data_IF_903452596183
#
_entry.id   IF_903452596183
#
_cell.length_a   1.000
_cell.length_b   1.000
_cell.length_c   1.000
_cell.angle_alpha   90.00
_cell.angle_beta   90.00
_cell.angle_gamma   90.00
#
_symmetry.space_group_name_H-M   'P 1'
#
loop_
_entity.id
_entity.type
_entity.pdbx_description
1 polymer ?
#
# COMPACT_ATOMS: atom_id res chain seq x y z
N UNK A 1 -34.88 -14.54 6.00
CA UNK A 1 -34.65 -13.16 4.95
C UNK A 1 -33.08 -12.78 5.41
N UNK A 2 -31.80 -13.01 4.63
CA UNK A 2 -30.15 -13.11 4.77
C UNK A 2 -29.92 -12.91 3.60
N UNK A 3 -30.46 -13.19 2.83
CA UNK A 3 -29.50 -13.82 1.39
C UNK A 3 -28.83 -12.65 0.04
N UNK A 4 -30.02 -11.83 0.38
CA UNK A 4 -30.07 -10.08 -0.25
C UNK A 4 -28.45 -9.67 -0.39
N UNK A 5 -28.31 -9.27 0.82
CA UNK A 5 -27.26 -8.47 1.73
C UNK A 5 -25.70 -8.40 1.58
N UNK A 6 -25.56 -9.83 0.82
CA UNK A 6 -24.00 -10.34 0.67
C UNK A 6 -24.34 -10.14 -0.91
N UNK A 7 -24.78 -9.76 -1.79
CA UNK A 7 -25.04 -9.49 -3.62
C UNK A 7 -24.45 -8.28 -3.23
N UNK A 8 -25.45 -7.52 -3.03
CA UNK A 8 -25.02 -5.78 -2.74
C UNK A 8 -24.23 -5.16 -2.63
N UNK A 9 -23.31 -5.73 -1.61
CA UNK A 9 -21.75 -5.51 -1.09
C UNK A 9 -20.90 -5.47 -2.02
N UNK A 10 -21.02 -6.62 -2.86
CA UNK A 10 -19.88 -7.07 -3.79
C UNK A 10 -19.97 -5.85 -5.17
N UNK A 11 -21.26 -5.99 -5.27
CA UNK A 11 -21.38 -5.33 -6.62
C UNK A 11 -20.74 -3.50 -6.31
N UNK A 12 -21.46 -3.15 -5.19
CA UNK A 12 -21.20 -1.63 -4.38
C UNK A 12 -19.27 -1.44 -5.02
N UNK A 13 -18.80 -2.27 -4.29
CA UNK A 13 -17.12 -2.47 -4.18
C UNK A 13 -16.53 -2.51 -5.80
N UNK A 14 -17.51 -3.30 -6.46
CA UNK A 14 -16.73 -3.21 -8.29
C UNK A 14 -16.88 -2.17 -8.57
N UNK A 15 -18.54 -1.27 -8.45
CA UNK A 15 -18.30 -0.05 -9.14
C UNK A 15 -17.64 0.93 -8.88
N UNK A 16 -17.60 1.17 -7.63
CA UNK A 16 -16.47 1.88 -6.84
C UNK A 16 -15.19 1.83 -7.33
N UNK A 17 -14.74 0.52 -7.25
CA UNK A 17 -13.61 0.05 -7.85
C UNK A 17 -12.98 0.57 -10.06
N UNK A 18 -14.25 -0.02 -10.39
CA UNK A 18 -14.39 0.57 -11.75
C UNK A 18 -13.84 2.18 -11.83
N UNK A 19 -14.96 2.32 -11.68
CA UNK A 19 -15.09 3.79 -11.30
C UNK A 19 -14.36 5.06 -11.05
N UNK A 20 -13.14 4.56 -10.09
CA UNK A 20 -12.45 4.90 -9.24
C UNK A 20 -11.06 4.86 -9.90
N UNK A 21 -10.73 3.47 -11.06
CA UNK A 21 -10.05 3.26 -11.64
C UNK A 21 -9.64 3.89 -12.66
N UNK A 22 -11.42 3.93 -13.36
CA UNK A 22 -11.23 5.34 -14.81
C UNK A 22 -10.65 6.65 -14.01
N UNK A 23 -10.84 7.38 -13.51
CA UNK A 23 -11.18 8.26 -12.86
C UNK A 23 -9.18 8.74 -12.55
N UNK A 24 -8.85 7.68 -12.21
CA UNK A 24 -7.20 7.49 -11.61
C UNK A 24 -6.88 7.80 -13.32
N UNK A 25 -7.28 6.86 -13.78
CA UNK A 25 -6.04 6.36 -15.41
C UNK A 25 -6.83 7.72 -15.88
N UNK A 26 -7.54 8.46 -16.05
CA UNK A 26 -7.95 9.25 -16.90
C UNK A 26 -6.89 10.65 -16.11
N UNK A 27 -6.47 10.78 -15.16
CA UNK A 27 -5.76 11.87 -14.41
C UNK A 27 -4.34 11.54 -14.41
N UNK A 28 -4.11 10.47 -14.10
CA UNK A 28 -2.37 9.89 -13.60
C UNK A 28 -1.96 9.22 -15.52
N UNK A 29 -2.81 8.91 -16.16
CA UNK A 29 -2.44 8.36 -16.86
C UNK A 29 -1.07 7.05 -16.85
N UNK A 30 -0.19 7.27 -17.64
CA UNK A 30 0.84 5.88 -17.76
C UNK A 30 1.90 5.63 -16.54
N UNK A 31 1.40 6.55 -15.62
CA UNK A 31 1.90 6.93 -14.53
C UNK A 31 1.33 5.37 -13.59
N UNK A 32 0.34 5.35 -13.61
CA UNK A 32 -0.81 4.44 -12.44
C UNK A 32 -0.44 2.76 -12.92
N UNK A 33 0.15 2.61 -14.30
CA UNK A 33 0.95 1.52 -14.82
C UNK A 33 1.97 1.09 -13.78
N UNK A 34 2.87 0.97 -13.44
CA UNK A 34 4.25 0.79 -12.66
C UNK A 34 3.58 0.46 -11.32
N UNK A 35 2.44 1.35 -10.29
CA UNK A 35 1.96 0.60 -9.32
C UNK A 35 0.65 0.28 -9.47
N UNK A 36 -0.09 0.68 -10.13
CA UNK A 36 -0.95 -0.65 -10.76
C UNK A 36 -0.71 -2.24 -10.85
N UNK A 37 0.54 -2.33 -11.55
CA UNK A 37 1.16 -3.54 -11.59
C UNK A 37 1.62 -4.31 -10.49
N UNK A 38 2.49 -3.62 -9.85
CA UNK A 38 3.08 -4.45 -8.57
C UNK A 38 2.15 -3.92 -7.49
N UNK A 39 1.11 -3.45 -7.75
CA UNK A 39 -0.05 -3.54 -6.15
C UNK A 39 -1.16 -5.01 -6.73
N UNK A 40 -1.32 -5.42 -8.22
CA UNK A 40 -2.23 -6.85 -8.78
C UNK A 40 -1.17 -7.46 -8.42
N UNK A 41 0.23 -7.68 -8.48
CA UNK A 41 0.86 -8.46 -8.30
C UNK A 41 1.00 -8.85 -6.60
N UNK A 42 0.97 -7.60 -5.39
CA UNK A 42 1.39 -7.96 -4.50
C UNK A 42 -0.08 -8.06 -4.05
N UNK A 43 -1.12 -8.27 -4.67
CA UNK A 43 -2.87 -8.08 -4.37
C UNK A 43 -2.34 -10.15 -4.33
N UNK A 44 -2.29 -10.25 -5.40
CA UNK A 44 -1.98 -11.97 -5.89
C UNK A 44 -0.86 -12.60 -4.63
N UNK A 45 0.13 -11.90 -4.49
CA UNK A 45 1.23 -12.84 -3.42
C UNK A 45 0.59 -12.31 -2.64
N UNK A 46 0.27 -11.53 -2.23
CA UNK A 46 -0.03 -11.41 -0.31
C UNK A 46 -1.51 -11.80 -0.09
N UNK A 47 -2.44 -11.65 -1.25
CA UNK A 47 -3.57 -12.66 -1.02
C UNK A 47 -4.24 -13.77 -1.05
N UNK A 48 -3.25 -14.46 -1.95
CA UNK A 48 -3.27 -15.81 -2.21
C UNK A 48 -2.13 -16.20 -1.69
N UNK A 49 -1.12 -16.03 -1.54
CA UNK A 49 -0.02 -17.33 -1.66
C UNK A 49 0.96 -17.13 -0.35
N UNK A 50 0.59 -15.62 0.53
CA UNK A 50 0.87 -15.11 1.62
C UNK A 50 0.93 -15.63 2.81
N UNK A 51 1.67 -16.55 4.14
CA UNK A 51 1.51 -16.65 5.05
C UNK A 51 0.26 -16.24 5.92
N UNK A 52 -0.57 -17.61 6.06
CA UNK A 52 -2.04 -16.83 6.82
C UNK A 52 -2.33 -15.88 7.85
N UNK A 53 -1.01 -15.92 8.76
CA UNK A 53 -0.84 -14.91 9.72
C UNK A 53 -0.35 -13.45 9.19
N UNK A 54 -0.20 -13.00 7.65
CA UNK A 54 -0.09 -11.82 7.28
C UNK A 54 -1.22 -11.56 6.46
N UNK A 55 -2.32 -12.25 6.09
CA UNK A 55 -3.54 -12.07 5.59
C UNK A 55 -4.11 -10.85 5.66
N UNK A 56 -4.43 -10.82 6.79
CA UNK A 56 -5.24 -8.71 7.80
C UNK A 56 -4.22 -7.77 6.99
N UNK A 57 -2.89 -8.77 6.64
CA UNK A 57 -2.04 -7.00 6.15
C UNK A 57 -2.22 -7.29 4.81
N UNK A 58 -2.72 -7.79 3.75
CA UNK A 58 -2.36 -8.39 2.54
C UNK A 58 -2.69 -7.07 1.54
N UNK A 59 -3.88 -6.00 1.97
CA UNK A 59 -4.14 -4.86 1.20
C UNK A 59 -3.27 -3.69 1.30
N UNK A 60 -2.56 -3.95 2.43
CA UNK A 60 -1.14 -3.10 2.62
C UNK A 60 0.14 -3.46 2.30
N UNK A 61 0.01 -4.62 2.35
CA UNK A 61 1.50 -4.84 1.74
C UNK A 61 1.38 -5.03 -0.05
N UNK A 62 0.06 -5.09 -0.10
CA UNK A 62 -0.32 -4.80 -1.91
C UNK A 62 -0.02 -3.33 -2.40
N UNK A 63 -0.69 -2.50 -1.23
CA UNK A 63 -0.32 -1.07 -2.38
C UNK A 63 1.25 -0.89 -1.66
N UNK A 64 1.56 -0.98 -0.49
CA UNK A 64 3.21 -1.23 -0.70
C UNK A 64 3.94 -1.70 -1.98
N UNK A 65 4.04 -2.73 -1.83
CA UNK A 65 4.47 -3.43 -3.24
C UNK A 65 3.93 -2.76 -4.65
N UNK A 66 2.52 -1.90 -4.80
CA UNK A 66 2.71 -0.97 -5.59
C UNK A 66 4.20 0.04 -6.03
N UNK A 67 3.75 0.73 -5.00
CA UNK A 67 5.00 1.53 -4.53
C UNK A 67 6.38 1.37 -4.59
N UNK A 68 6.90 0.11 -3.94
CA UNK A 68 8.04 -0.56 -4.53
C UNK A 68 8.82 -0.58 -5.67
N UNK A 69 7.51 -1.18 -6.75
CA UNK A 69 7.89 -1.35 -8.33
C UNK A 69 8.04 -0.06 -8.84
N UNK A 70 7.20 0.68 -8.30
CA UNK A 70 7.20 2.80 -8.30
C UNK A 70 8.69 2.66 -8.15
N UNK A 71 9.28 2.66 -7.21
CA UNK A 71 10.16 3.23 -6.77
C UNK A 71 11.43 2.38 -8.07
N UNK A 72 11.59 1.11 -8.14
CA UNK A 72 12.55 -0.18 -8.70
C UNK A 72 12.33 0.42 -10.22
N UNK A 73 10.86 0.55 -10.82
CA UNK A 73 11.12 1.31 -11.97
C UNK A 73 11.51 2.52 -12.47
N UNK A 74 11.31 3.54 -11.47
CA UNK A 74 12.29 4.55 -11.61
C UNK A 74 13.85 4.95 -11.60
N UNK A 75 14.28 3.80 -10.70
CA UNK A 75 15.56 3.87 -11.26
C UNK A 75 16.35 2.91 -12.18
N UNK A 76 14.95 1.84 -12.51
CA UNK A 76 15.52 1.83 -13.68
C UNK A 76 15.85 2.33 -15.31
N UNK A 77 14.70 2.98 -15.08
CA UNK A 77 14.53 4.05 -16.03
C UNK A 77 15.44 5.25 -16.31
N UNK A 78 15.40 5.99 -15.17
CA UNK A 78 16.14 7.14 -14.58
C UNK A 78 16.99 6.63 -13.87
N UNK A 79 18.56 5.88 -13.83
CA UNK A 79 19.57 5.78 -12.70
C UNK A 79 19.71 6.63 -11.80
N UNK A 80 20.12 7.66 -12.50
CA UNK A 80 20.88 9.76 -11.35
C UNK A 80 19.91 9.20 -10.10
N UNK A 81 18.52 8.91 -10.56
CA UNK A 81 17.41 8.97 -9.34
C UNK A 81 18.14 7.95 -8.03
N UNK A 82 19.15 7.17 -8.50
CA UNK A 82 19.46 6.07 -7.27
C UNK A 82 19.73 6.64 -5.79
N UNK A 83 20.45 7.65 -5.82
CA UNK A 83 20.19 8.56 -4.41
C UNK A 83 19.11 9.01 -4.14
N UNK A 84 18.59 8.90 -4.82
CA UNK A 84 17.28 10.36 -4.00
C UNK A 84 16.09 8.99 -3.79
N UNK A 85 16.30 8.21 -4.31
CA UNK A 85 15.27 7.11 -3.20
C UNK A 85 15.59 5.70 -3.45
N UNK A 86 16.36 5.40 -2.94
CA UNK A 86 17.46 4.01 -2.77
C UNK A 86 17.17 3.67 -0.90
N UNK A 87 17.17 4.92 -0.26
CA UNK A 87 16.40 4.72 1.05
C UNK A 87 15.14 4.30 1.16
N UNK A 88 14.69 4.92 0.45
CA UNK A 88 12.79 4.53 0.71
C UNK A 88 12.74 3.12 -0.04
N UNK A 89 13.46 2.49 -1.30
CA UNK A 89 13.79 0.80 -1.69
C UNK A 89 13.58 0.32 -0.49
N UNK A 90 15.07 0.72 -0.27
CA UNK A 90 15.23 -0.03 1.54
C UNK A 90 14.83 -0.37 2.52
N UNK A 91 14.00 1.05 3.03
CA UNK A 91 13.24 0.68 3.86
C UNK A 91 11.39 0.10 3.72
N UNK A 92 11.18 0.71 2.22
CA UNK A 92 9.93 -0.35 2.35
C UNK A 92 10.34 -1.76 2.17
N UNK A 93 11.32 -2.44 1.75
CA UNK A 93 11.72 -3.63 1.18
C UNK A 93 11.92 -4.54 2.72
N UNK A 94 12.37 -3.83 3.73
CA UNK A 94 12.74 -3.93 4.87
C UNK A 94 11.51 -3.90 5.79
N UNK A 95 10.86 -3.10 5.51
CA UNK A 95 9.21 -2.99 6.21
C UNK A 95 7.98 -3.87 5.88
N UNK A 96 8.07 -3.99 4.84
CA UNK A 96 7.56 -5.06 4.23
C UNK A 96 7.66 -6.42 4.12
N UNK A 97 8.72 -7.02 4.56
CA UNK A 97 9.62 -8.29 4.64
C UNK A 97 9.33 -8.40 5.91
N UNK A 98 9.65 -7.42 7.24
CA UNK A 98 9.56 -7.56 8.17
C UNK A 98 7.91 -7.97 8.84
N UNK A 99 6.71 -7.12 8.03
CA UNK A 99 5.65 -7.33 8.00
C UNK A 99 4.92 -8.70 7.87
N UNK A 100 5.65 -8.95 6.55
CA UNK A 100 5.35 -10.57 6.36
C UNK A 100 5.83 -11.66 7.17
N UNK A 101 6.82 -11.68 7.51
CA UNK A 101 7.59 -12.55 8.47
C UNK A 101 7.50 -12.37 9.83
N UNK A 102 7.00 -11.59 10.53
CA UNK A 102 6.68 -10.84 11.98
C UNK A 102 5.54 -10.10 12.03
N UNK A 103 4.43 -10.25 11.24
CA UNK A 103 3.16 -9.43 11.66
C UNK A 103 3.29 -9.06 13.03
N UNK A 104 2.98 -8.30 13.42
CA UNK A 104 2.78 -7.37 14.85
C UNK A 104 2.87 -6.31 15.17
N UNK A 105 3.04 -5.63 16.00
CA UNK A 105 2.65 -3.85 16.41
C UNK A 105 3.73 -3.11 15.95
N UNK A 106 4.35 -3.68 16.29
CA UNK A 106 6.31 -2.97 16.07
C UNK A 106 6.17 -2.74 14.60
N UNK A 107 6.34 -3.69 13.77
CA UNK A 107 6.38 -3.88 12.46
C UNK A 107 5.46 -2.84 11.35
N UNK A 108 4.16 -2.62 12.16
CA UNK A 108 2.94 -2.04 11.94
C UNK A 108 3.37 -0.62 12.08
N UNK A 109 3.98 0.01 13.31
CA UNK A 109 4.53 1.21 14.17
C UNK A 109 5.12 1.55 12.72
N UNK A 110 6.14 0.86 12.37
CA UNK A 110 7.79 0.89 11.99
C UNK A 110 7.26 1.78 10.13
N UNK A 111 6.20 0.94 9.76
CA UNK A 111 5.94 1.08 8.09
C UNK A 111 5.03 2.59 8.48
N UNK A 112 4.55 2.93 9.36
CA UNK A 112 3.57 3.75 9.78
C UNK A 112 4.22 5.11 9.86
N UNK A 113 5.02 4.96 10.96
CA UNK A 113 6.22 6.24 11.26
C UNK A 113 6.51 6.29 9.64
N UNK A 114 7.23 5.56 9.08
CA UNK A 114 8.07 6.08 8.22
C UNK A 114 7.08 6.57 6.76
N UNK A 115 5.71 5.49 6.38
CA UNK A 115 4.71 6.24 5.29
C UNK A 115 4.35 7.59 5.60
N UNK A 116 4.29 8.21 7.27
CA UNK A 116 3.48 9.18 7.65
C UNK A 116 5.21 10.45 7.39
N UNK A 117 6.05 10.28 7.73
CA UNK A 117 7.49 10.77 7.76
C UNK A 117 7.72 11.37 6.11
N UNK A 118 7.42 10.43 4.94
CA UNK A 118 7.60 10.81 3.74
C UNK A 118 6.29 11.26 3.09
N UNK A 119 5.29 10.66 3.90
CA UNK A 119 3.80 11.70 3.16
C UNK A 119 4.15 13.33 3.77
N UNK A 120 4.82 13.66 4.61
CA UNK A 120 4.78 15.25 5.14
C UNK A 120 5.37 15.58 3.98
N UNK A 121 6.93 15.23 3.94
CA UNK A 121 7.73 15.24 2.71
C UNK A 121 7.01 15.37 1.61
N UNK A 122 6.67 14.97 1.21
CA UNK A 122 5.58 14.68 -0.27
C UNK A 122 4.57 16.01 -0.10
N UNK A 123 3.28 15.92 0.70
CA UNK A 123 3.21 17.28 1.13
C UNK A 123 3.07 18.91 0.67
N UNK A 124 4.63 18.70 1.90
CA UNK A 124 5.62 20.39 1.59
C UNK A 124 5.61 20.69 0.21
N UNK A 125 6.55 19.13 -0.41
CA UNK A 125 7.05 19.20 -1.91
C UNK A 125 6.30 20.13 -2.60
N UNK A 126 4.64 19.49 -2.57
CA UNK A 126 3.16 19.52 -3.35
C UNK A 126 2.83 20.88 -3.55
N UNK A 127 2.90 21.44 -2.17
CA UNK A 127 2.92 23.27 -1.90
C UNK A 127 3.65 23.88 -2.02
N UNK A 128 4.96 23.68 -2.26
CA UNK A 128 5.92 24.40 -3.24
C UNK A 128 5.60 23.85 -4.54
N UNK A 129 5.01 23.57 -5.47
CA UNK A 129 5.03 23.45 -6.86
C UNK A 129 4.42 24.14 -7.67
N UNK A 130 3.13 24.93 -7.03
CA UNK A 130 2.14 25.52 -7.50
C UNK A 130 1.22 25.13 -8.08
N UNK A 131 1.31 23.51 -8.41
CA UNK A 131 0.13 22.95 -9.37
C UNK A 131 0.16 22.93 -10.56
N UNK A 132 1.02 23.41 -11.00
CA UNK A 132 1.62 23.00 -12.79
C UNK A 132 2.75 22.18 -13.03
N UNK A 133 3.61 21.71 -11.78
CA UNK A 133 5.17 21.10 -12.41
C UNK A 133 4.78 19.89 -12.66
N UNK A 134 5.79 19.03 -13.80
CA UNK A 134 5.62 17.73 -14.29
C UNK A 134 6.02 16.78 -13.15
N UNK A 135 6.53 16.86 -11.91
CA UNK A 135 6.61 16.60 -10.22
C UNK A 135 5.32 16.40 -9.65
N UNK A 136 4.11 17.20 -9.97
CA UNK A 136 3.26 17.54 -9.07
C UNK A 136 2.18 15.83 -9.64
N UNK A 137 1.75 15.83 -10.54
CA UNK A 137 1.00 14.56 -10.48
C UNK A 137 1.45 13.29 -9.98
N UNK A 138 2.65 12.85 -10.25
CA UNK A 138 3.28 11.95 -9.41
C UNK A 138 3.18 12.14 -8.17
N UNK A 139 3.66 13.02 -7.83
CA UNK A 139 3.85 13.35 -5.94
C UNK A 139 2.47 13.28 -5.26
N UNK A 140 1.51 13.89 -6.14
CA UNK A 140 -0.39 13.66 -5.57
C UNK A 140 -0.62 12.43 -5.31
N UNK A 141 -0.19 11.17 -6.41
CA UNK A 141 -0.22 9.99 -6.58
C UNK A 141 -0.04 9.20 -5.15
N UNK A 142 1.80 9.89 -5.03
CA UNK A 142 2.52 9.10 -4.04
C UNK A 142 1.31 9.55 -2.51
N UNK A 143 1.11 10.68 -2.39
CA UNK A 143 0.11 10.84 -1.40
C UNK A 143 -1.11 10.15 -1.05
N UNK A 144 -1.51 9.89 -2.40
CA UNK A 144 -2.61 9.29 -2.16
C UNK A 144 -2.53 7.72 -1.81
N UNK A 145 -1.42 6.88 -2.44
CA UNK A 145 -1.11 5.92 -2.04
C UNK A 145 -0.81 5.73 -0.36
N UNK A 146 -0.01 6.71 0.11
CA UNK A 146 0.94 6.91 1.54
C UNK A 146 -0.34 6.78 2.02
N UNK A 147 -0.97 7.32 1.85
CA UNK A 147 -2.59 8.23 3.05
C UNK A 147 -3.14 6.40 3.09
N UNK A 148 -3.11 5.57 1.79
CA UNK A 148 -4.00 4.59 1.69
C UNK A 148 -3.25 3.49 2.58
N UNK A 149 -1.98 3.46 1.93
CA UNK A 149 -1.16 2.39 2.86
C UNK A 149 -1.07 2.30 4.26
N UNK A 150 -1.33 4.13 5.10
CA UNK A 150 -1.50 3.80 6.54
C UNK A 150 -2.38 3.42 6.96
N UNK A 151 -4.00 4.03 6.11
CA UNK A 151 -5.39 3.47 6.35
C UNK A 151 -5.19 2.06 6.89
N UNK A 152 -4.80 1.10 5.50
CA UNK A 152 -4.78 -0.36 5.52
C UNK A 152 -4.30 -0.83 6.59
N UNK A 153 -2.76 -0.36 6.84
CA UNK A 153 -2.09 -0.66 7.95
C UNK A 153 -2.59 -0.92 9.24
N UNK A 154 -3.36 0.32 9.56
CA UNK A 154 -4.58 0.42 10.80
C UNK A 154 -5.70 -1.08 10.43
N UNK A 155 -6.25 -1.06 9.66
CA UNK A 155 -7.42 -2.06 8.94
C UNK A 155 -6.57 -3.34 9.41
N UNK A 156 -5.74 -3.48 8.46
CA UNK A 156 -4.68 -4.77 8.98
C UNK A 156 -4.97 -5.48 10.16
N UNK A 157 -3.86 -4.38 11.12
CA UNK A 157 -3.50 -4.17 12.87
C UNK A 157 -5.00 -4.87 13.08
N UNK A 158 -5.84 -4.29 13.24
CA UNK A 158 -7.17 -4.32 13.81
C UNK A 158 -7.46 -5.65 13.64
N UNK A 159 -7.49 -6.13 12.57
CA UNK A 159 -8.28 -7.31 12.15
C UNK A 159 -7.33 -8.55 12.91
N UNK A 160 -5.82 -8.26 12.54
CA UNK A 160 -5.18 -9.03 12.95
C UNK A 160 -5.06 -9.09 14.78
N UNK A 161 -5.15 -8.24 15.43
CA UNK A 161 -5.35 -7.70 16.72
C UNK A 161 -6.45 -8.91 17.51
N UNK A 162 -8.02 -9.31 16.18
CA UNK A 162 -9.36 -9.29 17.17
C UNK A 162 -9.14 -10.60 16.42
N UNK A 163 -8.46 -11.31 15.52
CA UNK A 163 -8.17 -13.12 15.52
C UNK A 163 -7.13 -13.37 16.92
N UNK A 164 -6.45 -12.49 17.45
CA UNK A 164 -4.93 -13.12 18.05
C UNK A 164 -6.03 -13.04 20.03
N UNK A 165 -7.39 -12.38 19.44
CA UNK A 165 -8.01 -12.89 21.00
C UNK A 165 -8.88 -14.33 20.93
N UNK A 166 -9.22 -14.34 19.82
CA UNK A 166 -10.19 -15.65 19.76
C UNK A 166 -9.94 -16.62 20.25
N UNK A 167 -8.31 -16.69 19.71
CA UNK A 167 -7.23 -17.75 19.60
C UNK A 167 -6.08 -17.87 20.56
N UNK A 168 -6.57 -18.09 22.02
CA UNK A 168 -5.25 -18.17 22.67
C UNK A 168 -4.00 -18.88 22.43
N UNK A 169 -3.14 -18.68 22.55
CA UNK A 169 -1.97 -19.64 21.78
C UNK A 169 -2.16 -21.27 22.32
N UNK A 170 -2.22 -22.23 21.94
CA UNK A 170 -1.74 -23.38 22.30
C UNK A 170 -0.39 -23.45 22.89
N UNK A 171 0.02 -23.29 24.78
CA UNK A 171 1.14 -23.33 24.89
C UNK A 171 1.68 -24.66 24.60
N UNK A 172 2.72 -24.75 23.52
CA UNK A 172 3.28 -26.09 22.83
C UNK A 172 4.34 -26.26 24.55
N UNK A 173 3.92 -27.04 25.81
CA UNK A 173 4.61 -27.64 26.42
C UNK A 173 5.31 -28.44 25.97
#
# INVERSE_FOLDING_TARGET
MSADAGKNSNSMGQMLGIVGGLVAGRYFGIQLLFPGIGWALGAFLFGKLGPERSKPFSGALAVQMGQFVWFISAIVILPDLWGAVAFDVVLLAVGILWLLLAPGLVSVIFLTVYQTVVLAINVVSVMGMGGGGEQFKPLLLHIILRILAIFLLGQGYATFHAASEVTPPKIAL
#
